data_IF_445504124047
#
_entry.id   IF_445504124047
#
_cell.length_a   1.000
_cell.length_b   1.000
_cell.length_c   1.000
_cell.angle_alpha   90.00
_cell.angle_beta   90.00
_cell.angle_gamma   90.00
#
_symmetry.space_group_name_H-M   'P 1'
#
loop_
_entity.id
_entity.type
_entity.pdbx_description
1 polymer ?
#
# COMPACT_ATOMS: atom_id res chain seq x y z
N UNK A 1 -9.45 1.92 -28.96
CA UNK A 1 -8.33 3.17 -28.21
C UNK A 1 -8.37 1.57 -26.94
N UNK A 2 -6.93 1.90 -26.77
CA UNK A 2 -6.63 0.29 -26.12
C UNK A 2 -6.79 1.06 -24.38
N UNK A 3 -7.31 0.38 -23.62
CA UNK A 3 -7.38 0.80 -22.12
C UNK A 3 -6.35 0.05 -21.29
N UNK A 4 -5.66 1.01 -20.61
CA UNK A 4 -4.85 0.26 -19.65
C UNK A 4 -5.13 0.45 -18.04
N UNK A 5 -5.17 -0.42 -17.25
CA UNK A 5 -5.69 -0.69 -16.02
C UNK A 5 -4.21 -1.11 -15.25
N UNK A 6 -4.27 -0.97 -13.90
CA UNK A 6 -3.32 -1.24 -12.88
C UNK A 6 -4.15 -2.19 -12.09
N UNK A 7 -4.08 -3.54 -11.69
CA UNK A 7 -5.11 -4.10 -10.72
C UNK A 7 -4.33 -4.39 -9.14
N UNK A 8 -4.69 -3.11 -9.01
CA UNK A 8 -4.03 -2.69 -7.38
C UNK A 8 -4.48 -4.05 -6.33
N UNK A 9 -5.39 -4.65 -6.51
CA UNK A 9 -5.62 -6.27 -5.65
C UNK A 9 -4.87 -7.27 -5.99
N UNK A 10 -4.63 -7.57 -7.06
CA UNK A 10 -3.26 -8.67 -7.18
C UNK A 10 -2.55 -8.02 -6.99
N UNK A 11 -1.52 -7.29 -7.45
CA UNK A 11 -0.47 -6.84 -7.10
C UNK A 11 -0.17 -6.42 -5.92
N UNK A 12 -1.21 -6.33 -5.04
CA UNK A 12 -1.08 -5.84 -3.68
C UNK A 12 -0.73 -7.22 -2.82
N UNK A 13 -1.31 -8.36 -3.46
CA UNK A 13 -0.93 -9.98 -2.97
C UNK A 13 -0.41 -10.40 -3.83
N UNK A 14 0.60 -10.01 -4.68
CA UNK A 14 1.50 -11.13 -5.49
C UNK A 14 2.73 -12.05 -4.73
N UNK A 15 2.70 -12.73 -4.49
CA UNK A 15 3.84 -13.89 -3.48
C UNK A 15 5.16 -13.70 -3.78
N UNK A 16 5.58 -13.36 -4.97
CA UNK A 16 6.72 -12.73 -5.43
C UNK A 16 7.51 -11.21 -5.08
N UNK A 17 6.42 -10.70 -4.41
CA UNK A 17 6.29 -9.15 -4.15
C UNK A 17 6.40 -9.15 -2.20
N UNK A 18 5.40 -10.59 -2.25
CA UNK A 18 5.10 -10.25 -0.61
C UNK A 18 4.43 -11.51 -0.48
N UNK A 19 5.90 -11.79 0.42
CA UNK A 19 5.49 -13.51 1.13
C UNK A 19 4.69 -13.93 1.96
N UNK A 20 3.89 -14.79 1.89
CA UNK A 20 2.53 -14.72 2.78
C UNK A 20 1.96 -13.73 2.60
N UNK A 21 1.03 -13.33 1.23
CA UNK A 21 0.55 -11.89 1.06
C UNK A 21 -0.61 -12.27 1.43
N UNK A 22 -1.10 -13.11 1.72
CA UNK A 22 -2.87 -13.32 2.01
C UNK A 22 -2.83 -13.42 3.78
N UNK A 23 -1.50 -13.01 4.53
CA UNK A 23 -1.70 -13.25 5.72
C UNK A 23 -0.81 -11.94 6.29
N UNK A 24 -2.51 -11.33 7.13
CA UNK A 24 -1.92 -10.23 8.14
C UNK A 24 -0.59 -9.70 9.12
N UNK A 25 0.16 -9.34 8.36
CA UNK A 25 1.63 -9.39 8.95
C UNK A 25 2.52 -7.95 8.73
N UNK A 26 1.83 -7.09 9.69
CA UNK A 26 2.62 -5.87 10.24
C UNK A 26 3.85 -5.76 9.73
N UNK A 27 4.68 -6.76 10.76
CA UNK A 27 6.33 -6.69 10.86
C UNK A 27 6.97 -6.40 9.15
N UNK A 28 6.67 -6.44 8.26
CA UNK A 28 7.04 -6.51 7.01
C UNK A 28 7.10 -5.33 6.80
N UNK A 29 6.37 -4.18 7.09
CA UNK A 29 7.29 -2.77 6.65
C UNK A 29 7.71 -2.48 7.83
N UNK A 30 8.47 -3.11 8.97
CA UNK A 30 9.83 -2.69 9.64
C UNK A 30 10.91 -2.36 9.29
N UNK A 31 11.92 -1.88 9.57
CA UNK A 31 13.21 -1.95 8.64
C UNK A 31 13.34 -0.48 7.58
N UNK A 32 14.08 -1.40 6.46
CA UNK A 32 14.38 0.38 5.29
C UNK A 32 13.79 0.51 4.95
N UNK A 33 11.96 0.28 5.46
CA UNK A 33 10.73 0.86 4.29
C UNK A 33 10.68 0.42 3.10
N UNK A 34 9.28 0.17 2.76
CA UNK A 34 8.78 0.11 1.42
C UNK A 34 9.34 0.22 0.83
N UNK A 35 9.85 -0.61 -0.30
CA UNK A 35 10.36 -0.25 -1.82
C UNK A 35 9.80 0.44 -2.53
N UNK A 36 9.82 0.93 -3.42
CA UNK A 36 9.25 1.71 -4.62
C UNK A 36 7.88 1.18 -5.40
N UNK A 37 7.12 1.38 -5.29
CA UNK A 37 5.70 0.31 -5.87
C UNK A 37 5.48 -0.69 -5.22
N UNK A 38 5.59 -0.90 -3.77
CA UNK A 38 5.23 -1.98 -3.07
C UNK A 38 3.95 -1.75 -1.91
N UNK A 39 3.49 -0.38 -1.90
CA UNK A 39 2.80 0.45 -1.25
C UNK A 39 2.08 1.43 -2.23
N UNK A 40 1.08 0.58 -2.58
CA UNK A 40 0.16 1.41 -4.28
C UNK A 40 -1.71 1.44 -3.61
N UNK A 41 -1.68 1.20 -2.24
CA UNK A 41 -2.61 1.77 -2.18
C UNK A 41 -3.70 2.69 -1.97
N UNK A 42 -2.86 3.74 -2.30
CA UNK A 42 -3.09 5.13 -2.51
C UNK A 42 -2.69 5.74 -4.07
N UNK A 43 -2.22 4.42 -4.56
CA UNK A 43 -1.44 4.48 -5.95
C UNK A 43 -0.06 5.64 -6.12
N UNK A 44 0.16 5.55 -7.25
CA UNK A 44 1.87 6.78 -6.76
C UNK A 44 1.98 7.61 -8.49
N UNK A 45 2.75 8.77 -7.95
CA UNK A 45 2.91 9.82 -9.13
C UNK A 45 2.25 11.10 -8.76
N UNK A 46 1.99 11.78 -9.59
CA UNK A 46 1.05 12.78 -10.15
C UNK A 46 -0.36 12.71 -10.13
N UNK A 47 -0.81 11.50 -10.41
CA UNK A 47 -2.30 10.91 -10.14
C UNK A 47 -2.66 10.05 -8.78
N UNK A 48 -1.42 9.94 -7.77
CA UNK A 48 -2.16 9.18 -6.62
C UNK A 48 -3.08 10.23 -6.00
N UNK A 49 -3.45 9.48 -4.55
CA UNK A 49 -5.05 9.42 -3.67
C UNK A 49 -4.41 11.38 -3.56
N UNK A 50 -5.29 12.40 -3.73
CA UNK A 50 -5.18 13.18 -2.45
C UNK A 50 -5.24 13.03 -1.17
N UNK A 51 -5.88 12.23 -0.55
CA UNK A 51 -5.97 12.02 0.34
C UNK A 51 -5.37 11.25 1.27
N UNK A 52 -4.00 10.33 0.35
CA UNK A 52 -3.43 10.04 1.06
C UNK A 52 -2.97 9.91 2.53
N UNK A 53 -2.02 11.43 2.70
CA UNK A 53 -1.70 12.02 3.74
C UNK A 53 -2.78 11.85 5.11
N UNK A 54 -3.96 12.44 4.82
CA UNK A 54 -4.82 12.67 5.82
C UNK A 54 -5.37 11.24 6.38
N UNK A 55 -5.76 10.05 4.97
CA UNK A 55 -5.66 8.73 5.60
C UNK A 55 -4.78 7.90 6.27
N UNK A 56 -3.64 8.04 6.13
CA UNK A 56 -2.34 8.25 6.72
C UNK A 56 -2.44 8.38 8.28
N UNK A 57 -2.55 9.32 8.20
CA UNK A 57 -2.63 10.31 9.53
C UNK A 57 -3.90 10.13 10.60
N UNK A 58 -4.87 9.66 10.40
CA UNK A 58 -5.88 9.19 10.51
C UNK A 58 -5.84 7.66 11.23
N UNK A 59 -5.22 6.71 10.54
CA UNK A 59 -4.71 5.62 10.79
C UNK A 59 -3.94 5.61 12.11
N UNK A 60 -3.27 6.51 11.77
CA UNK A 60 -1.79 6.38 12.87
C UNK A 60 -2.89 7.12 14.15
N UNK A 61 -3.47 8.04 14.44
CA UNK A 61 -4.04 8.87 15.14
C UNK A 61 -4.86 7.29 16.09
N UNK A 62 -5.69 6.86 15.46
CA UNK A 62 -6.44 5.55 15.81
C UNK A 62 -5.85 4.72 16.51
N UNK A 63 -4.51 4.24 16.14
CA UNK A 63 -3.76 3.25 16.17
C UNK A 63 -3.13 3.62 17.27
N UNK A 64 -3.04 4.78 17.69
CA UNK A 64 -2.16 5.40 18.82
C UNK A 64 -3.74 5.32 19.92
N UNK A 65 -4.91 5.57 19.87
CA UNK A 65 -5.53 5.71 20.95
C UNK A 65 -6.61 4.39 21.46
N UNK A 66 -6.04 3.46 20.31
CA UNK A 66 -6.55 2.06 20.62
C UNK A 66 -5.81 1.67 21.10
#
# INVERSE_FOLDING_TARGET
>A
QTLVQVGLFAMGRDPAVFPRAEQFRPQRWLGAGPKPFQGLAFGFGPRQCLGRRIAELEMQLFLMHV
#
